data_IF_644688045624
#
_entry.id   IF_644688045624
#
_cell.length_a   1.000
_cell.length_b   1.000
_cell.length_c   1.000
_cell.angle_alpha   90.00
_cell.angle_beta   90.00
_cell.angle_gamma   90.00
#
_symmetry.space_group_name_H-M   'P 1'
#
loop_
_entity.id
_entity.type
_entity.pdbx_description
1 polymer ?
#
# COMPACT_ATOMS: atom_id res chain seq x y z
N UNK A 1 -49.46 13.59 24.53
CA UNK A 1 -48.14 14.21 25.29
C UNK A 1 -47.35 14.42 23.90
N UNK A 2 -47.37 15.83 24.45
CA UNK A 2 -46.36 16.70 23.14
C UNK A 2 -45.36 16.23 23.93
N UNK A 3 -44.31 15.59 22.77
CA UNK A 3 -42.16 16.20 23.77
C UNK A 3 -41.87 17.38 23.06
N UNK A 4 -41.55 18.41 23.82
CA UNK A 4 -40.91 19.48 24.27
C UNK A 4 -39.79 19.24 23.13
N UNK A 5 -39.86 20.00 22.43
CA UNK A 5 -38.40 20.29 20.88
C UNK A 5 -37.82 21.20 22.18
N UNK A 6 -36.32 20.37 22.57
CA UNK A 6 -35.64 21.50 23.37
C UNK A 6 -34.43 21.79 22.20
N UNK A 7 -34.68 23.25 22.00
CA UNK A 7 -33.69 23.72 21.22
C UNK A 7 -32.53 23.72 21.62
N UNK A 8 -31.44 23.58 20.95
CA UNK A 8 -30.17 23.39 21.03
C UNK A 8 -29.19 24.81 21.52
N UNK A 9 -28.60 24.77 22.34
CA UNK A 9 -27.46 26.08 22.63
C UNK A 9 -27.02 26.92 21.66
N UNK A 10 -27.51 28.06 20.91
CA UNK A 10 -26.38 29.00 19.62
C UNK A 10 -25.17 28.67 20.17
N UNK A 11 -24.48 27.76 18.81
CA UNK A 11 -23.16 28.04 18.69
C UNK A 11 -22.90 26.26 18.29
N UNK A 12 -23.54 25.42 17.81
CA UNK A 12 -23.41 24.19 17.43
C UNK A 12 -24.36 24.31 16.45
N UNK A 13 -23.57 24.54 15.48
CA UNK A 13 -23.90 23.72 14.17
C UNK A 13 -23.98 22.33 14.04
N UNK A 14 -25.32 21.70 14.30
CA UNK A 14 -25.42 20.18 14.40
C UNK A 14 -25.36 20.20 12.73
N UNK A 15 -24.47 19.17 12.19
CA UNK A 15 -24.05 18.37 11.12
C UNK A 15 -25.23 17.08 11.10
N UNK A 16 -26.23 17.21 10.04
CA UNK A 16 -27.19 15.76 11.16
C UNK A 16 -28.00 15.82 12.63
N UNK A 17 -28.06 14.31 12.70
CA UNK A 17 -28.58 14.02 13.82
C UNK A 17 -27.55 13.84 15.04
N UNK A 18 -25.98 13.48 14.19
CA UNK A 18 -24.95 13.18 15.49
C UNK A 18 -23.66 14.49 16.03
N UNK A 19 -23.55 14.27 16.67
CA UNK A 19 -22.35 15.35 16.99
C UNK A 19 -20.97 15.61 15.93
N UNK A 20 -20.78 16.80 15.63
CA UNK A 20 -19.91 15.96 14.57
C UNK A 20 -18.33 16.02 15.34
N UNK A 21 -17.28 15.35 14.36
CA UNK A 21 -16.14 15.18 14.54
C UNK A 21 -15.44 17.04 14.40
N UNK A 22 -15.13 17.28 15.28
CA UNK A 22 -14.25 18.57 15.54
C UNK A 22 -12.83 18.14 14.67
N UNK A 23 -12.62 19.04 13.65
CA UNK A 23 -11.44 18.92 13.22
C UNK A 23 -10.22 20.27 13.03
N UNK A 24 -9.62 20.43 13.76
CA UNK A 24 -8.96 21.28 13.85
C UNK A 24 -9.95 22.50 14.59
N UNK A 25 -9.76 24.03 14.58
CA UNK A 25 -10.18 25.00 14.48
C UNK A 25 -11.75 25.53 13.69
N UNK A 26 -11.60 25.63 12.25
CA UNK A 26 -12.27 25.49 11.65
C UNK A 26 -13.16 24.64 10.66
N UNK A 27 -12.45 23.15 11.08
CA UNK A 27 -13.27 22.08 9.92
C UNK A 27 -13.97 21.17 11.18
N UNK A 28 -15.26 20.35 10.75
CA UNK A 28 -16.14 19.83 11.60
C UNK A 28 -16.76 18.67 10.11
N UNK A 29 -16.62 17.24 10.57
CA UNK A 29 -17.65 16.56 9.62
C UNK A 29 -18.21 15.41 10.44
N UNK A 30 -18.73 14.25 9.83
CA UNK A 30 -19.41 13.50 10.39
C UNK A 30 -18.63 12.26 10.67
N UNK A 31 -18.63 11.06 10.96
CA UNK A 31 -17.70 10.15 10.91
C UNK A 31 -18.32 9.39 9.34
N UNK A 32 -17.10 8.55 8.98
CA UNK A 32 -17.12 7.96 7.65
C UNK A 32 -18.53 6.96 8.05
N UNK A 33 -18.68 5.99 9.06
CA UNK A 33 -19.50 5.43 9.19
C UNK A 33 -20.72 6.12 9.37
N UNK A 34 -20.77 6.91 9.90
CA UNK A 34 -22.37 7.98 9.90
C UNK A 34 -22.89 8.18 9.05
N UNK A 35 -22.04 9.04 7.88
CA UNK A 35 -22.24 9.32 6.30
C UNK A 35 -23.06 7.76 5.65
N UNK A 36 -21.84 6.59 5.91
CA UNK A 36 -22.46 5.06 5.44
C UNK A 36 -24.09 4.89 5.57
N UNK A 37 -24.13 4.98 7.17
CA UNK A 37 -25.20 4.36 7.94
C UNK A 37 -26.16 5.71 7.37
N UNK A 38 -26.16 6.80 7.47
CA UNK A 38 -27.01 7.48 6.84
C UNK A 38 -27.51 7.59 5.34
N UNK A 39 -26.38 7.45 4.20
CA UNK A 39 -26.67 7.16 2.90
C UNK A 39 -27.49 5.23 3.02
N UNK A 40 -26.88 4.76 3.28
CA UNK A 40 -28.15 3.05 3.66
C UNK A 40 -29.35 3.43 3.69
N UNK A 41 -29.55 3.95 5.02
CA UNK A 41 -31.01 4.33 5.49
C UNK A 41 -32.29 5.30 5.10
N UNK A 42 -31.35 6.16 4.06
CA UNK A 42 -32.33 7.70 3.86
C UNK A 42 -32.81 7.40 2.51
N UNK A 43 -33.90 8.34 2.45
CA UNK A 43 -34.66 7.87 1.70
C UNK A 43 -34.39 8.93 0.44
N UNK A 44 -35.01 8.39 -0.73
CA UNK A 44 -34.29 8.98 -1.83
C UNK A 44 -34.85 10.21 -1.80
N UNK A 45 -34.40 11.56 -1.85
CA UNK A 45 -34.74 13.22 -1.51
C UNK A 45 -34.38 13.43 -0.17
N UNK A 46 -33.89 12.62 0.73
CA UNK A 46 -33.52 13.20 1.97
C UNK A 46 -31.83 13.87 1.88
N UNK A 47 -31.88 14.89 2.68
CA UNK A 47 -30.67 15.92 2.52
C UNK A 47 -29.98 15.13 3.67
N UNK A 48 -28.34 16.23 3.57
CA UNK A 48 -27.73 15.95 5.23
C UNK A 48 -26.71 16.55 5.12
N UNK A 49 -26.12 17.63 5.60
CA UNK A 49 -24.84 18.20 5.93
C UNK A 49 -24.01 17.33 6.69
N UNK A 50 -22.80 17.03 6.22
CA UNK A 50 -22.17 16.06 6.26
C UNK A 50 -20.90 16.97 6.79
N UNK A 51 -20.53 17.75 6.47
CA UNK A 51 -18.90 18.42 7.04
C UNK A 51 -19.08 20.06 6.76
N UNK A 52 -18.11 20.73 7.60
CA UNK A 52 -18.04 22.19 7.54
C UNK A 52 -16.83 22.92 7.57
N UNK A 53 -16.45 23.88 7.30
CA UNK A 53 -15.41 24.63 7.27
C UNK A 53 -14.16 24.09 6.29
N UNK A 54 -13.06 23.86 6.44
CA UNK A 54 -11.71 23.94 6.06
C UNK A 54 -11.47 22.31 6.10
N UNK A 55 -11.83 21.22 5.76
CA UNK A 55 -11.12 20.07 6.07
C UNK A 55 -9.74 19.34 6.00
N UNK A 56 -8.86 18.55 6.37
CA UNK A 56 -7.61 18.28 6.14
C UNK A 56 -7.53 17.35 5.23
N UNK A 57 -6.57 16.90 3.95
CA UNK A 57 -6.33 16.31 3.12
C UNK A 57 -6.74 14.85 3.67
N UNK A 58 -5.93 14.59 5.01
CA UNK A 58 -6.04 13.05 5.09
C UNK A 58 -7.73 12.42 5.75
N UNK A 59 -8.89 13.57 5.35
CA UNK A 59 -9.88 12.99 5.70
C UNK A 59 -10.63 12.17 4.70
N UNK A 60 -10.90 11.09 4.63
CA UNK A 60 -11.85 9.91 4.40
C UNK A 60 -12.96 10.28 3.76
N UNK A 61 -14.15 11.05 4.25
CA UNK A 61 -15.20 11.32 4.53
C UNK A 61 -15.74 12.07 3.17
N UNK A 62 -14.48 13.59 2.70
CA UNK A 62 -14.79 13.77 0.92
C UNK A 62 -14.48 12.98 0.12
N UNK A 63 -13.62 12.18 0.24
CA UNK A 63 -13.29 10.73 -1.19
C UNK A 63 -14.60 9.55 -0.95
N UNK A 64 -15.20 9.82 0.23
CA UNK A 64 -16.33 8.45 0.21
C UNK A 64 -17.27 9.37 0.04
N UNK A 65 -17.71 10.44 0.09
CA UNK A 65 -18.64 11.48 -0.87
C UNK A 65 -18.74 11.25 -1.93
N UNK A 66 -17.80 11.60 -2.18
CA UNK A 66 -17.54 11.81 -3.91
C UNK A 66 -17.60 10.28 -4.68
N UNK A 67 -17.15 9.20 -4.18
CA UNK A 67 -17.49 7.87 -4.32
C UNK A 67 -19.11 7.66 -5.02
N UNK A 68 -20.05 8.09 -3.65
CA UNK A 68 -21.65 8.15 -3.52
C UNK A 68 -22.03 8.73 -4.98
N UNK A 69 -21.31 10.23 -5.08
CA UNK A 69 -21.56 10.87 -5.92
C UNK A 69 -21.69 10.34 -7.54
N UNK A 70 -20.33 9.89 -7.85
CA UNK A 70 -19.97 8.86 -8.64
C UNK A 70 -20.82 8.11 -9.15
N UNK A 71 -20.89 7.16 -7.92
CA UNK A 71 -22.27 6.02 -7.85
C UNK A 71 -23.77 6.68 -8.53
N UNK A 72 -23.72 7.84 -8.34
CA UNK A 72 -24.99 8.31 -8.32
C UNK A 72 -26.14 7.89 -7.26
N UNK A 73 -25.49 7.84 -6.27
CA UNK A 73 -25.93 6.97 -4.90
C UNK A 73 -26.44 8.70 -3.98
N UNK A 74 -25.61 9.50 -4.45
CA UNK A 74 -26.24 11.00 -3.71
C UNK A 74 -25.85 12.19 -4.87
N UNK A 75 -26.15 13.31 -4.60
CA UNK A 75 -25.75 14.41 -5.47
C UNK A 75 -24.87 15.32 -4.20
N UNK A 76 -23.80 15.82 -4.40
CA UNK A 76 -22.88 16.55 -3.27
C UNK A 76 -22.68 17.61 -3.43
N UNK A 77 -23.01 18.36 -2.67
CA UNK A 77 -22.85 20.29 -3.02
C UNK A 77 -22.16 20.95 -2.02
N UNK A 78 -21.50 22.21 -2.15
CA UNK A 78 -20.86 23.15 -1.21
C UNK A 78 -21.90 24.18 -1.46
N UNK A 79 -22.59 24.64 -0.20
CA UNK A 79 -22.52 26.08 -0.09
C UNK A 79 -21.93 26.98 -0.23
N UNK A 80 -21.82 28.39 -0.56
CA UNK A 80 -20.83 29.40 -0.47
C UNK A 80 -19.99 30.05 0.49
N UNK A 81 -20.85 29.69 1.89
CA UNK A 81 -19.72 29.12 3.33
C UNK A 81 -19.31 28.16 3.54
N UNK A 82 -18.87 27.53 2.68
CA UNK A 82 -18.23 25.86 2.95
C UNK A 82 -18.57 24.94 3.79
N UNK A 83 -20.04 25.32 4.05
CA UNK A 83 -20.94 23.81 4.33
C UNK A 83 -21.34 22.58 3.33
N UNK A 84 -21.19 21.81 3.50
CA UNK A 84 -20.93 20.35 2.55
C UNK A 84 -22.22 19.65 2.76
N UNK A 85 -22.49 19.44 1.85
CA UNK A 85 -24.33 18.79 1.61
C UNK A 85 -24.16 17.50 0.51
N UNK A 86 -24.89 16.61 1.18
CA UNK A 86 -25.58 15.87 0.12
C UNK A 86 -27.53 15.10 0.21
N UNK A 87 -27.78 14.72 -1.07
CA UNK A 87 -28.99 14.52 -0.91
C UNK A 87 -28.99 13.44 -1.54
N UNK A 88 -29.35 12.53 -0.64
CA UNK A 88 -29.84 10.88 -1.17
C UNK A 88 -30.61 10.76 -2.76
N UNK A 89 -30.10 10.34 -4.00
CA UNK A 89 -31.09 9.54 -4.89
C UNK A 89 -31.52 8.48 -5.14
N UNK A 90 -32.67 8.20 -5.82
CA UNK A 90 -33.18 7.28 -6.21
C UNK A 90 -32.58 5.53 -5.93
N UNK A 91 -31.32 6.06 -6.73
CA UNK A 91 -30.64 4.52 -6.60
C UNK A 91 -30.19 3.60 -5.40
N UNK A 92 -29.89 2.61 -5.22
CA UNK A 92 -30.16 1.51 -4.49
C UNK A 92 -28.59 2.01 -3.72
N UNK A 93 -28.55 1.48 -2.46
CA UNK A 93 -26.96 1.64 -1.71
C UNK A 93 -26.46 0.35 -2.12
N UNK A 94 -25.24 0.95 -2.74
CA UNK A 94 -24.19 -0.47 -2.91
C UNK A 94 -22.69 -0.19 -2.15
N UNK A 95 -22.18 -1.54 -2.24
CA UNK A 95 -20.62 -1.23 -1.28
C UNK A 95 -19.54 -0.81 -2.83
N UNK A 96 -18.96 0.36 -2.23
CA UNK A 96 -17.61 0.41 -3.37
C UNK A 96 -17.15 -0.84 -3.76
N UNK A 97 -16.68 -0.73 -5.12
CA UNK A 97 -16.02 -2.13 -6.04
C UNK A 97 -14.78 -2.54 -5.41
N UNK A 98 -14.91 -3.45 -5.27
CA UNK A 98 -13.01 -3.91 -4.35
C UNK A 98 -12.14 -3.72 -5.51
N UNK A 99 -11.26 -3.22 -5.16
CA UNK A 99 -9.94 -2.79 -5.89
C UNK A 99 -9.70 -3.90 -6.47
N UNK A 100 -9.42 -4.03 -8.15
CA UNK A 100 -9.35 -5.92 -8.52
C UNK A 100 -7.21 -5.86 -8.39
N UNK A 101 -7.14 -6.24 -7.31
CA UNK A 101 -5.68 -6.38 -7.34
C UNK A 101 -4.87 -7.33 -8.41
N UNK A 102 -4.57 -6.32 -9.21
CA UNK A 102 -4.13 -6.85 -10.83
C UNK A 102 -3.02 -7.34 -10.27
N UNK A 103 -2.41 -8.53 -9.88
CA UNK A 103 -1.47 -9.46 -9.73
C UNK A 103 -0.22 -9.14 -10.56
N UNK A 104 0.76 -8.34 -10.70
CA UNK A 104 1.48 -7.97 -11.24
C UNK A 104 2.58 -9.24 -11.38
N UNK A 105 2.72 -9.88 -13.06
CA UNK A 105 3.33 -10.86 -13.22
C UNK A 105 5.23 -10.60 -12.72
N UNK A 106 5.39 -11.48 -11.42
CA UNK A 106 6.29 -10.75 -11.05
C UNK A 106 7.64 -11.86 -11.60
N UNK A 107 8.88 -11.57 -11.91
CA UNK A 107 9.61 -12.46 -12.52
C UNK A 107 9.83 -13.50 -12.01
N UNK A 108 9.93 -14.96 -12.25
CA UNK A 108 10.37 -16.17 -11.74
C UNK A 108 11.97 -16.11 -10.42
N UNK A 109 11.78 -15.36 -9.24
CA UNK A 109 12.83 -15.28 -8.22
C UNK A 109 13.79 -16.50 -8.44
N UNK A 110 13.45 -17.57 -8.37
CA UNK A 110 14.52 -18.68 -8.26
C UNK A 110 15.08 -18.70 -9.53
N UNK A 111 14.88 -18.75 -10.44
CA UNK A 111 15.67 -18.58 -11.58
C UNK A 111 16.70 -17.56 -11.52
N UNK A 112 16.23 -16.59 -11.15
CA UNK A 112 17.33 -15.29 -10.87
C UNK A 112 18.25 -15.32 -9.79
N UNK A 113 18.09 -15.76 -8.95
CA UNK A 113 18.49 -16.00 -8.04
C UNK A 113 19.24 -17.02 -8.35
N UNK A 114 19.35 -18.10 -8.98
CA UNK A 114 20.49 -19.52 -9.25
C UNK A 114 21.53 -18.51 -10.96
N UNK A 115 21.30 -17.81 -11.27
CA UNK A 115 21.99 -17.03 -12.11
C UNK A 115 22.94 -15.95 -11.54
N UNK A 116 22.43 -15.04 -10.43
CA UNK A 116 22.79 -14.48 -9.90
C UNK A 116 24.25 -15.28 -8.74
N UNK A 117 23.87 -16.25 -8.04
CA UNK A 117 24.32 -17.08 -7.36
C UNK A 117 25.54 -17.42 -8.00
N UNK A 118 25.30 -18.16 -9.23
CA UNK A 118 26.15 -18.98 -10.49
C UNK A 118 27.55 -17.35 -10.65
N UNK A 119 27.40 -16.35 -11.32
CA UNK A 119 27.91 -15.15 -11.35
C UNK A 119 29.00 -15.23 -10.17
N UNK A 120 27.96 -14.45 -9.07
CA UNK A 120 28.88 -14.83 -7.72
C UNK A 120 29.69 -15.59 -7.37
N UNK A 121 29.47 -16.80 -8.11
CA UNK A 121 30.26 -18.02 -7.50
C UNK A 121 32.09 -18.21 -8.61
N UNK A 122 31.62 -17.88 -9.48
CA UNK A 122 32.48 -17.50 -10.42
C UNK A 122 33.28 -16.24 -10.57
N UNK A 123 33.09 -15.23 -9.66
CA UNK A 123 34.20 -14.06 -8.97
C UNK A 123 34.49 -14.30 -8.19
N UNK A 124 34.45 -15.25 -6.99
CA UNK A 124 34.69 -15.58 -5.89
C UNK A 124 35.77 -16.03 -5.93
N UNK A 125 35.59 -17.28 -6.88
CA UNK A 125 36.68 -18.69 -7.72
C UNK A 125 37.87 -17.66 -8.13
N UNK A 126 37.37 -16.75 -8.72
CA UNK A 126 38.55 -15.98 -9.58
C UNK A 126 39.71 -15.30 -8.52
N UNK A 127 38.92 -15.14 -7.14
CA UNK A 127 39.87 -14.30 -5.96
C UNK A 127 39.50 -12.86 -6.68
N UNK A 128 38.48 -12.44 -7.67
CA UNK A 128 39.01 -10.87 -8.09
C UNK A 128 37.82 -10.06 -6.94
N UNK A 129 37.39 -8.49 -6.92
CA UNK A 129 36.67 -7.86 -6.29
C UNK A 129 35.42 -8.56 -7.15
N UNK A 130 33.93 -8.33 -5.85
CA UNK A 130 32.62 -8.49 -6.54
C UNK A 130 32.42 -7.01 -7.33
N UNK A 131 31.51 -6.94 -8.42
CA UNK A 131 31.54 -6.12 -9.41
C UNK A 131 30.35 -5.31 -8.54
N UNK A 132 29.62 -4.18 -8.91
CA UNK A 132 28.86 -3.19 -8.78
C UNK A 132 27.33 -4.10 -8.68
N UNK A 133 26.25 -3.46 -8.21
CA UNK A 133 25.11 -4.72 -8.58
C UNK A 133 24.32 -4.20 -9.91
N UNK A 134 25.28 -2.74 -10.73
CA UNK A 134 24.38 -2.39 -11.67
C UNK A 134 24.97 -3.56 -12.70
N UNK A 135 26.75 -3.80 -12.55
CA UNK A 135 27.16 -5.02 -13.35
C UNK A 135 26.66 -6.27 -13.26
N UNK A 136 26.59 -6.66 -11.48
CA UNK A 136 25.71 -8.31 -11.19
C UNK A 136 24.50 -8.05 -12.25
N UNK A 137 23.64 -6.92 -12.23
CA UNK A 137 22.17 -6.97 -12.76
C UNK A 137 22.14 -7.16 -14.79
N UNK A 138 23.69 -6.44 -15.29
CA UNK A 138 23.76 -6.78 -16.69
C UNK A 138 24.16 -8.05 -16.74
N UNK A 139 25.12 -8.96 -16.35
CA UNK A 139 25.06 -9.72 -16.18
C UNK A 139 24.46 -11.18 -16.11
N UNK A 140 23.75 -11.00 -15.13
CA UNK A 140 22.51 -11.51 -14.73
C UNK A 140 21.06 -11.77 -15.42
N UNK A 141 21.04 -10.86 -16.20
CA UNK A 141 19.99 -10.47 -17.25
C UNK A 141 18.68 -9.73 -16.40
N UNK A 142 19.15 -9.15 -15.27
CA UNK A 142 18.05 -8.31 -14.71
C UNK A 142 18.07 -7.19 -14.83
N UNK A 143 16.40 -6.48 -14.34
CA UNK A 143 16.03 -5.34 -14.64
C UNK A 143 16.39 -3.76 -15.11
N UNK A 144 17.72 -4.24 -13.11
CA UNK A 144 17.89 -3.16 -12.95
C UNK A 144 19.00 -3.74 -11.65
N UNK A 145 20.10 -2.65 -10.92
CA UNK A 145 20.80 -3.27 -9.74
C UNK A 145 20.15 -2.84 -8.66
N UNK A 146 18.60 -1.97 -8.41
CA UNK A 146 18.09 -2.72 -7.73
C UNK A 146 17.51 -4.22 -7.22
N UNK A 147 17.15 -4.95 -8.82
CA UNK A 147 16.95 -6.08 -8.66
C UNK A 147 17.72 -7.00 -7.72
N UNK A 148 19.05 -6.87 -8.35
CA UNK A 148 20.02 -7.36 -8.13
C UNK A 148 20.53 -6.82 -6.48
N UNK A 149 20.24 -5.98 -6.10
CA UNK A 149 20.59 -5.81 -4.62
C UNK A 149 19.39 -6.58 -3.78
N UNK A 150 18.01 -6.29 -3.93
CA UNK A 150 17.26 -7.09 -3.56
C UNK A 150 17.91 -9.09 -3.23
N UNK A 151 17.91 -9.23 -4.82
CA UNK A 151 18.08 -11.12 -4.66
C UNK A 151 19.70 -11.35 -3.75
N UNK A 152 20.67 -10.08 -3.88
CA UNK A 152 21.16 -10.42 -3.12
C UNK A 152 20.88 -10.35 -1.47
N UNK A 153 19.91 -9.72 -1.32
CA UNK A 153 19.54 -9.91 0.79
C UNK A 153 18.86 -11.39 0.52
N UNK A 154 18.13 -11.54 -0.67
CA UNK A 154 17.36 -12.79 -0.27
C UNK A 154 18.31 -14.20 -0.34
N UNK A 155 19.60 -14.16 -1.37
CA UNK A 155 20.71 -15.49 -0.72
C UNK A 155 21.32 -14.98 0.61
N UNK A 156 21.27 -14.11 0.89
CA UNK A 156 21.51 -13.58 2.32
C UNK A 156 20.82 -14.60 3.81
N UNK A 157 19.81 -14.16 3.13
CA UNK A 157 18.25 -14.58 4.23
C UNK A 157 18.28 -16.07 3.95
N UNK A 158 18.38 -16.64 2.81
CA UNK A 158 18.88 -17.91 2.54
C UNK A 158 19.89 -18.89 2.84
N UNK A 159 20.83 -17.97 3.68
CA UNK A 159 22.23 -18.82 3.67
C UNK A 159 22.95 -19.52 2.55
N UNK A 160 22.82 -19.13 1.50
CA UNK A 160 23.47 -19.33 0.07
C UNK A 160 24.90 -18.37 0.40
N UNK A 161 24.83 -17.05 0.35
CA UNK A 161 25.92 -16.44 0.83
C UNK A 161 26.18 -15.53 2.14
N UNK A 162 27.55 -15.32 2.42
CA UNK A 162 27.47 -14.17 3.44
C UNK A 162 27.98 -13.08 2.75
N UNK A 163 27.66 -11.95 3.41
CA UNK A 163 28.08 -10.65 2.64
C UNK A 163 28.88 -9.67 3.74
N UNK A 164 29.78 -9.44 3.82
CA UNK A 164 30.63 -8.46 4.26
C UNK A 164 31.27 -7.13 3.85
N UNK A 165 30.50 -5.90 4.65
CA UNK A 165 31.58 -4.78 3.98
C UNK A 165 33.08 -4.63 4.30
N UNK A 166 33.78 -4.04 3.48
CA UNK A 166 35.20 -3.92 4.38
C UNK A 166 35.93 -2.94 3.45
N UNK A 167 36.61 -1.81 3.96
CA UNK A 167 37.03 -0.68 3.85
C UNK A 167 38.36 -0.89 2.70
N UNK A 168 38.45 -0.31 1.85
CA UNK A 168 39.38 -0.09 1.02
C UNK A 168 39.92 0.89 0.92
N UNK A 169 41.25 0.96 -0.03
CA UNK A 169 42.10 2.08 -0.71
C UNK A 169 40.84 3.34 -1.20
N UNK A 170 40.61 3.14 -2.23
CA UNK A 170 39.02 3.90 -2.79
C UNK A 170 37.65 3.52 -2.39
N UNK A 171 37.29 3.45 -0.93
CA UNK A 171 35.68 3.68 -0.61
C UNK A 171 35.68 2.10 0.44
N UNK A 172 34.58 1.27 -0.12
CA UNK A 172 34.39 -0.01 0.37
C UNK A 172 34.00 -1.04 -0.83
N UNK A 173 34.52 -1.81 -0.36
CA UNK A 173 34.06 -3.19 -1.07
C UNK A 173 33.46 -4.03 -0.20
N UNK A 174 32.46 -4.90 -0.80
CA UNK A 174 32.08 -6.08 -0.66
C UNK A 174 32.55 -7.47 -1.10
N UNK A 175 32.71 -8.33 0.12
CA UNK A 175 33.40 -10.06 0.38
C UNK A 175 32.02 -10.64 -0.12
N UNK A 176 32.12 -11.40 -0.58
CA UNK A 176 30.90 -12.15 -0.96
C UNK A 176 31.28 -13.70 -0.46
N UNK A 177 31.30 -14.37 0.28
CA UNK A 177 31.14 -15.88 0.55
C UNK A 177 30.19 -16.80 0.43
N UNK A 178 30.40 -17.57 -0.83
CA UNK A 178 29.57 -18.83 -1.15
C UNK A 178 29.52 -19.94 -0.26
N UNK A 179 28.40 -20.32 0.45
CA UNK A 179 28.11 -21.16 1.39
C UNK A 179 27.14 -21.96 0.89
N UNK A 180 26.02 -22.01 0.09
CA UNK A 180 25.28 -23.29 -0.65
C UNK A 180 25.54 -23.01 -2.12
N UNK A 181 24.72 -23.82 -3.10
CA UNK A 181 24.62 -23.37 -4.55
C UNK A 181 22.97 -24.43 -4.46
N UNK A 182 22.88 -23.38 -5.89
CA UNK A 182 21.15 -23.64 -6.44
C UNK A 182 21.60 -24.49 -7.70
N UNK A 183 20.51 -25.24 -8.21
CA UNK A 183 20.12 -25.30 -9.57
C UNK A 183 20.15 -24.78 -10.59
N UNK A 184 20.02 -25.28 -11.53
CA UNK A 184 19.30 -23.86 -12.62
C UNK A 184 18.08 -23.33 -12.46
N UNK A 185 17.30 -23.89 -11.59
CA UNK A 185 15.93 -23.70 -11.68
C UNK A 185 16.11 -23.31 -10.11
N UNK A 186 16.69 -23.19 -9.42
CA UNK A 186 16.70 -22.19 -8.21
C UNK A 186 16.14 -23.12 -6.66
N UNK A 187 16.71 -24.29 -7.27
CA UNK A 187 16.42 -25.41 -6.21
C UNK A 187 17.38 -25.53 -5.27
N UNK A 188 17.82 -26.01 -4.04
CA UNK A 188 18.72 -26.11 -3.20
C UNK A 188 19.28 -27.56 -3.31
N UNK A 189 20.22 -27.34 -3.59
CA UNK A 189 20.85 -28.58 -3.72
C UNK A 189 21.34 -29.77 -2.64
N UNK A 190 21.54 -28.49 -1.93
CA UNK A 190 21.91 -29.44 -0.45
C UNK A 190 21.25 -30.20 0.29
N UNK A 191 19.63 -30.22 -0.35
CA UNK A 191 18.44 -31.23 0.32
C UNK A 191 18.20 -32.40 -0.91
N UNK A 192 18.82 -31.84 -2.12
CA UNK A 192 18.79 -33.04 -2.75
C UNK A 192 19.53 -34.49 -2.60
N UNK A 193 20.33 -34.49 -1.56
CA UNK A 193 21.65 -35.18 -2.00
C UNK A 193 21.14 -35.84 -0.42
N UNK A 194 20.01 -35.30 0.35
CA UNK A 194 19.77 -35.70 1.60
C UNK A 194 18.76 -36.77 1.69
N UNK A 195 17.70 -36.34 0.62
CA UNK A 195 16.54 -37.74 -0.27
C UNK A 195 16.93 -38.51 -1.01
N UNK A 196 17.95 -38.34 -1.89
CA UNK A 196 18.28 -39.64 -2.53
C UNK A 196 18.96 -40.88 -1.68
N UNK A 197 19.49 -40.47 -0.49
CA UNK A 197 20.10 -41.80 0.52
C UNK A 197 19.02 -42.51 1.09
N UNK A 198 17.88 -42.64 0.83
CA UNK A 198 16.99 -42.73 1.75
C UNK A 198 15.85 -44.38 0.81
#
# INVERSE_FOLDING_TARGET
MMAAQIEPPAGISTIGQMEPIRIGATGACMTLAAVEAWAKSAAPGDSLKYAEGSLPKWSKVLPFVRDLAVRDIVFAWCDGGRRYWIKRLAKPYSSAPQPVRLARDIPPRDADMARLLSILTGYARKGVPCPSNRDLARRAELSNGDRASYLIKCLVGAGYIRCEVVPAHKGWHRIITIVGVLDGEGRDIRTADAEAGR
#
